data_IF_636294354913
#
_entry.id   IF_636294354913
#
_cell.length_a   1.000
_cell.length_b   1.000
_cell.length_c   1.000
_cell.angle_alpha   90.00
_cell.angle_beta   90.00
_cell.angle_gamma   90.00
#
_symmetry.space_group_name_H-M   'P 1'
#
loop_
_entity.id
_entity.type
_entity.pdbx_description
1 polymer ?
#
# COMPACT_ATOMS: atom_id res chain seq x y z
N UNK A 1 14.51 1.97 -13.04
CA UNK A 1 14.25 1.18 -14.35
C UNK A 1 12.77 1.86 -14.51
N UNK A 2 12.27 2.89 -15.22
CA UNK A 2 11.27 2.86 -15.52
C UNK A 2 10.60 1.63 -16.56
N UNK A 3 9.78 0.95 -16.37
CA UNK A 3 9.14 -0.15 -17.33
C UNK A 3 8.50 0.97 -18.25
N UNK A 4 8.53 0.31 -19.64
CA UNK A 4 8.03 0.89 -20.42
C UNK A 4 6.13 0.89 -20.24
N UNK A 5 5.36 1.29 -20.53
CA UNK A 5 4.34 0.91 -19.94
C UNK A 5 3.70 0.05 -21.13
N UNK A 6 3.93 0.03 -22.13
CA UNK A 6 3.66 -0.78 -23.42
C UNK A 6 4.21 -2.24 -23.00
N UNK A 7 4.98 -2.44 -22.46
CA UNK A 7 5.68 -3.40 -21.88
C UNK A 7 4.88 -4.33 -20.98
N UNK A 8 3.95 -3.72 -19.92
CA UNK A 8 3.42 -3.75 -18.52
C UNK A 8 2.11 -5.03 -19.11
N UNK A 9 2.36 -5.83 -18.05
CA UNK A 9 0.67 -6.94 -17.96
C UNK A 9 -0.27 -6.20 -17.60
N UNK A 10 -1.32 -6.89 -17.82
CA UNK A 10 -2.38 -6.23 -17.31
C UNK A 10 -2.49 -6.40 -15.51
N UNK A 11 -1.34 -7.67 -14.95
CA UNK A 11 -1.55 -7.15 -13.54
C UNK A 11 -1.11 -6.29 -13.23
N UNK A 12 0.39 -5.77 -13.84
CA UNK A 12 1.48 -5.13 -13.77
C UNK A 12 0.50 -3.62 -13.44
N UNK A 13 0.07 -3.37 -14.85
CA UNK A 13 -0.93 -1.84 -15.18
C UNK A 13 -2.38 -2.07 -14.07
N UNK A 14 -3.09 -2.82 -13.72
CA UNK A 14 -3.96 -2.97 -12.57
C UNK A 14 -3.39 -2.57 -11.14
N UNK A 15 -2.15 -3.17 -10.81
CA UNK A 15 -1.63 -2.71 -9.68
C UNK A 15 -1.02 -1.16 -9.43
N UNK A 16 -0.72 -0.76 -10.79
CA UNK A 16 0.40 0.56 -11.02
C UNK A 16 -1.12 1.22 -10.41
N UNK A 17 -2.00 1.19 -11.71
CA UNK A 17 -3.70 2.17 -11.43
C UNK A 17 -4.05 2.24 -9.91
N UNK A 18 -4.10 1.46 -9.32
CA UNK A 18 -4.41 0.99 -8.07
C UNK A 18 -3.30 1.65 -7.33
N UNK A 19 -2.39 1.85 -7.00
CA UNK A 19 -1.03 2.10 -6.28
C UNK A 19 -1.28 3.38 -6.46
N UNK A 20 -1.40 4.05 -7.56
CA UNK A 20 -1.59 5.48 -7.85
C UNK A 20 -2.53 6.07 -7.08
N UNK A 21 -4.08 5.45 -7.29
CA UNK A 21 -5.02 5.74 -6.88
C UNK A 21 -4.83 6.09 -5.41
N UNK A 22 -4.22 5.46 -4.82
CA UNK A 22 -3.98 4.82 -3.47
C UNK A 22 -3.39 6.22 -2.83
N UNK A 23 -2.30 6.63 -3.75
CA UNK A 23 -0.83 8.04 -3.30
C UNK A 23 -1.88 9.12 -3.33
N UNK A 24 -2.50 9.65 -4.66
CA UNK A 24 -3.36 10.22 -4.66
C UNK A 24 -4.30 10.59 -3.00
N UNK A 25 -4.65 9.12 -2.75
CA UNK A 25 -5.79 9.47 -1.54
C UNK A 25 -5.04 10.06 -0.58
N UNK A 26 -4.16 8.95 0.05
CA UNK A 26 -2.84 9.56 1.05
C UNK A 26 -2.60 11.00 1.12
N UNK A 27 -2.25 11.62 -0.39
CA UNK A 27 -1.73 12.97 0.00
C UNK A 27 -3.20 13.53 0.17
N UNK A 28 -4.22 13.51 -0.22
CA UNK A 28 -5.25 13.94 0.45
C UNK A 28 -5.82 14.35 1.88
N UNK A 29 -5.62 13.26 2.41
CA UNK A 29 -5.35 13.05 3.89
C UNK A 29 -4.34 13.16 4.87
N UNK A 30 -3.24 13.33 4.16
CA UNK A 30 -1.91 13.99 4.85
C UNK A 30 -2.32 15.40 4.86
N UNK A 31 -2.73 16.40 3.82
CA UNK A 31 -3.33 17.61 3.85
C UNK A 31 -3.81 18.03 4.16
N UNK A 32 -5.01 17.10 4.68
CA UNK A 32 -5.93 17.56 5.93
C UNK A 32 -5.77 17.48 7.10
N UNK A 33 -4.66 16.62 7.66
CA UNK A 33 -4.29 16.13 8.78
C UNK A 33 -2.76 16.71 9.26
N UNK A 34 -2.31 17.50 9.64
CA UNK A 34 -0.81 17.80 9.84
C UNK A 34 -0.07 17.28 10.77
N UNK A 35 0.92 16.66 10.51
CA UNK A 35 1.64 15.92 11.33
C UNK A 35 1.43 13.88 10.65
N UNK A 36 0.89 13.81 9.81
CA UNK A 36 0.46 12.49 9.07
C UNK A 36 1.61 12.07 8.33
N UNK A 37 1.74 11.40 7.89
CA UNK A 37 3.33 11.09 6.74
C UNK A 37 2.77 10.00 6.21
N UNK A 38 2.35 11.31 4.47
CA UNK A 38 1.86 10.18 3.24
C UNK A 38 2.41 8.77 3.21
N UNK A 39 3.34 8.34 3.20
CA UNK A 39 3.49 7.37 3.10
C UNK A 39 3.44 6.21 3.99
N UNK A 40 2.75 6.45 5.42
CA UNK A 40 2.65 5.88 6.43
C UNK A 40 0.69 5.81 6.03
N UNK A 41 0.45 6.97 5.69
CA UNK A 41 -1.10 6.93 5.39
C UNK A 41 -1.37 5.39 3.91
N UNK A 42 -0.24 5.74 3.30
CA UNK A 42 -0.68 5.37 1.70
C UNK A 42 -0.46 3.61 2.02
N UNK A 43 0.41 2.72 2.97
CA UNK A 43 0.45 2.01 3.71
C UNK A 43 -0.49 1.32 4.54
N UNK A 44 -1.20 2.57 5.46
CA UNK A 44 -2.54 1.84 5.88
C UNK A 44 -3.30 1.60 4.97
N UNK A 45 -4.39 2.21 3.87
CA UNK A 45 -4.51 2.86 3.01
C UNK A 45 -4.79 1.31 2.02
N UNK A 46 -3.65 0.67 1.68
CA UNK A 46 -3.10 -0.32 1.30
C UNK A 46 -3.37 -1.93 2.04
N UNK A 47 -3.27 -1.68 3.05
CA UNK A 47 -3.33 -2.72 4.03
C UNK A 47 -4.81 -2.82 4.50
N UNK A 48 -5.59 -1.92 4.33
CA UNK A 48 -7.25 -1.99 4.59
C UNK A 48 -7.84 -2.78 3.22
N UNK A 49 -7.37 -2.79 2.36
CA UNK A 49 -7.59 -3.61 0.77
C UNK A 49 -7.37 -5.11 1.27
N UNK A 50 -6.53 -5.61 2.12
CA UNK A 50 -7.04 -6.81 2.87
C UNK A 50 -8.15 -7.06 3.50
N UNK A 51 -7.91 -8.39 3.97
CA UNK A 51 -9.29 -9.38 4.30
C UNK A 51 -8.62 -8.91 6.00
N UNK A 52 -9.74 -9.47 7.19
CA UNK A 52 -8.85 -9.23 8.19
C UNK A 52 -8.24 -10.39 8.81
N UNK A 53 -8.22 -11.80 7.97
CA UNK A 53 -7.35 -12.90 8.26
C UNK A 53 -6.21 -12.49 7.81
N UNK A 54 -6.51 -11.94 6.38
CA UNK A 54 -4.88 -11.95 5.76
C UNK A 54 -4.11 -10.70 6.39
N UNK A 55 -4.69 -9.71 7.23
CA UNK A 55 -4.19 -8.82 8.18
C UNK A 55 -3.48 -9.42 9.26
N UNK A 56 -4.31 -10.24 10.02
CA UNK A 56 -3.79 -11.11 10.65
C UNK A 56 -2.37 -11.89 10.91
N UNK A 57 -3.07 -12.65 9.39
CA UNK A 57 -1.63 -13.55 9.13
C UNK A 57 -0.50 -13.22 8.86
N UNK A 58 0.05 -11.69 8.29
CA UNK A 58 0.94 -10.79 8.07
C UNK A 58 1.47 -10.28 9.71
N UNK A 59 0.39 -9.73 10.34
CA UNK A 59 1.02 -9.79 12.07
C UNK A 59 1.87 -10.94 12.26
N UNK A 60 0.94 -11.82 12.40
CA UNK A 60 1.54 -12.64 13.49
C UNK A 60 3.14 -13.69 12.66
N UNK A 61 3.27 -13.27 11.14
CA UNK A 61 4.73 -13.74 10.69
C UNK A 61 5.33 -12.84 10.90
N UNK A 62 4.68 -11.53 11.13
CA UNK A 62 6.21 -10.33 11.67
C UNK A 62 6.45 -10.22 13.53
N UNK A 63 5.25 -11.31 13.56
CA UNK A 63 5.86 -11.16 15.68
C UNK A 63 6.46 -12.48 15.41
N UNK A 64 6.70 -13.36 14.95
CA UNK A 64 7.23 -14.91 14.85
C UNK A 64 8.85 -14.25 13.87
N UNK A 65 9.05 -13.29 13.12
CA UNK A 65 9.81 -13.06 12.54
C UNK A 65 11.25 -12.04 13.70
N UNK A 66 10.48 -11.30 14.25
CA UNK A 66 11.13 -10.52 15.58
C UNK A 66 11.90 -11.19 17.02
N UNK A 67 10.70 -12.32 17.11
CA UNK A 67 11.18 -13.48 18.07
C UNK A 67 12.12 -14.20 18.07
N UNK A 68 12.88 -14.26 16.88
CA UNK A 68 14.23 -15.54 16.68
C UNK A 68 15.52 -14.09 16.64
#
# INVERSE_FOLDING_TARGET
>A
MFTDPSSMTDDQRRWMELSQRLWRRAERIAAKHPGMDVTGVYHVLWNLRRSVEERLRQGLILDGLRTQ
#
